data_IF_398877099665
#
_entry.id   IF_398877099665
#
_cell.length_a   1.000
_cell.length_b   1.000
_cell.length_c   1.000
_cell.angle_alpha   90.00
_cell.angle_beta   90.00
_cell.angle_gamma   90.00
#
_symmetry.space_group_name_H-M   'P 1'
#
loop_
_entity.id
_entity.type
_entity.pdbx_description
1 polymer ?
#
# COMPACT_ATOMS: atom_id res chain seq x y z
N UNK A 1 28.97 -33.62 -15.83
CA UNK A 1 28.26 -34.92 -15.32
C UNK A 1 27.81 -34.92 -13.94
N UNK A 2 28.54 -35.28 -13.42
CA UNK A 2 28.21 -35.43 -11.99
C UNK A 2 28.24 -34.18 -11.37
N UNK A 3 29.17 -32.99 -11.89
CA UNK A 3 28.85 -31.31 -11.14
C UNK A 3 27.29 -30.73 -11.60
N UNK A 4 27.32 -31.22 -13.16
CA UNK A 4 25.95 -30.96 -13.91
C UNK A 4 24.87 -30.84 -12.97
N UNK A 5 24.89 -32.49 -12.30
CA UNK A 5 23.74 -33.12 -11.56
C UNK A 5 23.29 -32.59 -10.32
N UNK A 6 24.52 -32.17 -9.53
CA UNK A 6 24.25 -31.71 -8.15
C UNK A 6 23.78 -29.78 -8.39
N UNK A 7 24.39 -29.21 -9.45
CA UNK A 7 23.81 -27.99 -9.93
C UNK A 7 22.46 -27.93 -10.16
N UNK A 8 21.73 -29.15 -10.87
CA UNK A 8 20.37 -29.00 -11.08
C UNK A 8 19.55 -29.50 -9.56
N UNK A 9 20.05 -30.09 -8.92
CA UNK A 9 19.44 -30.35 -7.97
C UNK A 9 19.19 -29.42 -6.93
N UNK A 10 20.39 -28.40 -6.91
CA UNK A 10 20.77 -26.85 -6.14
C UNK A 10 19.62 -26.57 -6.97
N UNK A 11 19.47 -25.98 -8.24
CA UNK A 11 18.43 -25.28 -8.69
C UNK A 11 17.06 -25.30 -8.59
N UNK A 12 16.39 -26.88 -8.40
CA UNK A 12 15.07 -27.50 -7.61
C UNK A 12 15.27 -26.88 -6.39
N UNK A 13 16.45 -27.12 -5.40
CA UNK A 13 16.20 -26.41 -4.27
C UNK A 13 15.64 -24.81 -3.67
N UNK A 14 16.67 -24.19 -4.64
CA UNK A 14 16.02 -22.79 -4.53
C UNK A 14 15.27 -22.63 -5.26
N UNK A 15 14.47 -22.96 -6.55
CA UNK A 15 12.91 -22.95 -6.94
C UNK A 15 11.74 -23.18 -5.77
N UNK A 16 12.20 -24.40 -5.26
CA UNK A 16 11.21 -24.58 -4.21
C UNK A 16 11.06 -23.62 -2.87
N UNK A 17 12.31 -23.07 -2.07
CA UNK A 17 12.07 -22.00 -1.48
C UNK A 17 11.67 -20.97 -1.88
N UNK A 18 12.21 -20.21 -3.14
CA UNK A 18 11.33 -19.28 -3.52
C UNK A 18 9.66 -19.44 -4.08
N UNK A 19 9.20 -20.69 -4.21
CA UNK A 19 7.71 -20.68 -3.97
C UNK A 19 7.37 -20.75 -3.00
N UNK A 20 7.98 -20.99 -1.61
CA UNK A 20 7.55 -21.13 -0.32
C UNK A 20 7.29 -19.97 0.26
N UNK A 21 8.45 -18.71 -0.74
CA UNK A 21 8.77 -17.38 0.08
C UNK A 21 7.32 -16.82 -0.44
N UNK A 22 7.05 -16.91 -1.78
CA UNK A 22 5.97 -16.53 -2.61
C UNK A 22 4.67 -16.67 -1.96
N UNK A 23 4.49 -17.55 -1.17
CA UNK A 23 2.95 -18.15 -1.03
C UNK A 23 3.28 -17.58 0.57
N UNK A 24 4.09 -17.22 1.61
CA UNK A 24 3.77 -16.73 2.04
C UNK A 24 4.01 -15.12 2.09
N UNK A 25 4.47 -14.57 1.47
CA UNK A 25 4.69 -12.91 0.62
C UNK A 25 2.85 -12.81 0.86
N UNK A 26 2.38 -13.40 -0.13
CA UNK A 26 1.31 -13.58 -0.72
C UNK A 26 -0.51 -13.66 0.56
N UNK A 27 0.20 -14.66 1.48
CA UNK A 27 -0.93 -14.59 2.98
C UNK A 27 -0.56 -13.27 3.16
N UNK A 28 1.01 -12.74 3.45
CA UNK A 28 1.30 -11.59 4.27
C UNK A 28 0.48 -10.46 4.15
N UNK A 29 0.59 -10.50 2.36
CA UNK A 29 0.39 -9.18 1.77
C UNK A 29 -1.39 -8.92 1.55
N UNK A 30 -2.38 -10.07 2.07
CA UNK A 30 -3.81 -10.52 1.70
C UNK A 30 -4.44 -9.67 1.80
N UNK A 31 -5.36 -8.26 1.03
CA UNK A 31 -6.01 -7.23 1.75
C UNK A 31 -7.09 -7.68 2.81
N UNK A 32 -7.39 -6.94 3.83
CA UNK A 32 -8.57 -7.02 4.46
C UNK A 32 -9.52 -6.08 3.93
N UNK A 33 -9.65 -5.41 3.14
CA UNK A 33 -10.77 -4.86 2.69
C UNK A 33 -10.69 -5.05 1.01
N UNK A 34 -11.85 -5.55 0.76
CA UNK A 34 -11.82 -5.97 -1.17
C UNK A 34 -12.99 -4.39 -2.16
N UNK A 35 -13.64 -4.13 -1.04
CA UNK A 35 -14.98 -3.38 -1.58
C UNK A 35 -14.46 -1.86 -1.70
N UNK A 36 -14.16 -1.45 -2.85
CA UNK A 36 -13.43 -0.27 -3.11
C UNK A 36 -14.30 0.83 -3.16
N UNK A 37 -16.18 0.56 -2.55
CA UNK A 37 -17.20 1.62 -2.16
C UNK A 37 -16.56 1.89 -0.74
N UNK A 38 -15.83 1.32 0.28
CA UNK A 38 -15.66 1.72 1.78
C UNK A 38 -14.86 2.95 1.44
N UNK A 39 -13.94 3.00 0.43
CA UNK A 39 -12.89 3.93 0.21
C UNK A 39 -13.77 5.71 0.55
N UNK A 40 -14.19 6.19 0.08
CA UNK A 40 -15.06 7.33 0.44
C UNK A 40 -15.27 7.68 1.60
N UNK A 41 -16.32 6.49 2.20
CA UNK A 41 -16.65 6.35 3.70
C UNK A 41 -15.30 6.25 4.56
N UNK A 42 -14.49 5.54 4.41
CA UNK A 42 -13.21 5.98 5.45
C UNK A 42 -12.61 7.06 5.18
N UNK A 43 -12.68 8.00 4.17
CA UNK A 43 -11.99 9.44 3.74
C UNK A 43 -12.83 10.10 4.53
N UNK A 44 -13.72 10.42 4.56
CA UNK A 44 -15.00 11.02 5.49
C UNK A 44 -15.04 10.37 6.93
N UNK A 45 -14.47 9.43 7.87
CA UNK A 45 -14.05 9.41 9.14
C UNK A 45 -12.72 9.84 9.15
N UNK A 46 -12.03 9.96 8.17
CA UNK A 46 -10.31 9.89 8.50
C UNK A 46 -10.75 12.06 8.39
N UNK A 47 -11.70 12.68 7.72
CA UNK A 47 -11.45 14.06 7.87
C UNK A 47 -12.25 14.40 9.25
N UNK A 48 -13.34 13.69 9.41
CA UNK A 48 -13.83 14.43 10.75
C UNK A 48 -12.95 13.82 12.37
N UNK A 49 -12.13 12.90 11.62
CA UNK A 49 -10.95 12.41 12.92
C UNK A 49 -9.87 13.31 13.29
N UNK A 50 -9.45 14.19 11.97
CA UNK A 50 -8.51 14.73 11.47
C UNK A 50 -8.47 16.44 11.77
N UNK A 51 -10.03 16.73 11.99
CA UNK A 51 -10.70 18.06 12.51
C UNK A 51 -10.15 18.87 11.16
N UNK A 52 -9.95 17.89 9.61
CA UNK A 52 -9.99 18.14 8.43
C UNK A 52 -11.47 19.15 7.85
N UNK A 53 -12.17 20.23 8.31
CA UNK A 53 -13.25 20.73 7.82
C UNK A 53 -13.54 20.92 5.97
N UNK A 54 -13.94 20.43 5.55
CA UNK A 54 -14.58 20.67 3.66
C UNK A 54 -14.12 22.32 3.22
N UNK A 55 -14.58 23.13 4.23
CA UNK A 55 -14.40 24.64 4.09
C UNK A 55 -12.85 25.10 4.00
N UNK A 56 -12.07 23.94 4.73
CA UNK A 56 -10.63 24.84 4.54
C UNK A 56 -9.90 24.10 3.18
N UNK A 57 -10.76 23.85 2.49
CA UNK A 57 -9.91 23.37 0.95
C UNK A 57 -9.26 21.86 1.04
N UNK A 58 -9.82 20.94 1.65
CA UNK A 58 -9.08 20.01 1.82
C UNK A 58 -8.29 19.29 2.16
N UNK A 59 -7.70 17.94 2.04
CA UNK A 59 -6.70 17.46 2.70
C UNK A 59 -5.41 17.97 2.55
N UNK A 60 -4.92 18.53 2.98
CA UNK A 60 -2.71 18.93 2.45
C UNK A 60 -2.08 17.58 2.09
N UNK A 61 -0.78 18.01 1.56
CA UNK A 61 -0.31 16.75 1.03
C UNK A 61 0.27 15.87 1.83
N UNK A 62 0.55 16.03 3.04
CA UNK A 62 0.88 15.05 4.09
C UNK A 62 -0.27 14.60 4.90
N UNK A 63 -1.47 14.96 4.75
CA UNK A 63 -2.87 14.62 5.40
C UNK A 63 -3.16 13.46 3.98
N UNK A 64 -3.05 13.61 2.93
CA UNK A 64 -3.50 12.61 1.89
C UNK A 64 -2.16 11.30 1.44
N UNK A 65 -1.42 11.52 2.66
CA UNK A 65 0.12 11.09 2.26
C UNK A 65 -0.34 9.76 3.48
N UNK A 66 -0.67 10.58 4.68
CA UNK A 66 -1.54 9.66 6.02
C UNK A 66 -2.63 8.70 5.65
N UNK A 67 -3.61 9.16 4.87
CA UNK A 67 -4.74 8.58 4.43
C UNK A 67 -4.35 7.28 3.14
N UNK A 68 -3.95 7.54 2.25
CA UNK A 68 -3.14 6.98 1.35
C UNK A 68 -2.30 5.56 1.89
N UNK A 69 -1.31 5.60 3.11
CA UNK A 69 -0.84 4.88 3.92
C UNK A 69 -1.98 3.38 4.42
N UNK A 70 -3.18 4.39 5.13
CA UNK A 70 -4.34 3.88 5.83
C UNK A 70 -4.78 2.98 4.53
N UNK A 71 -4.93 3.18 3.31
CA UNK A 71 -5.74 2.68 2.55
C UNK A 71 -4.83 1.48 1.78
N UNK A 72 -3.58 2.46 1.35
CA UNK A 72 -2.86 0.94 0.64
C UNK A 72 -2.52 0.13 2.03
N UNK A 73 -2.59 0.03 3.39
CA UNK A 73 -2.44 -1.07 4.58
C UNK A 73 -3.86 -1.82 4.46
N UNK A 74 -4.91 -1.22 4.17
CA UNK A 74 -6.22 -2.46 3.96
C UNK A 74 -6.42 -3.01 2.60
N UNK A 75 -6.30 -2.20 1.55
CA UNK A 75 -6.61 -2.54 0.00
C UNK A 75 -5.80 -3.45 -0.44
N UNK A 76 -3.87 -3.09 0.09
CA UNK A 76 -3.21 -3.56 -1.39
C UNK A 76 -1.82 -3.65 -0.22
N UNK A 77 -1.46 -4.42 0.46
CA UNK A 77 -0.14 -4.19 1.69
C UNK A 77 0.93 -4.76 1.48
N UNK A 78 0.74 -5.45 0.04
CA UNK A 78 2.24 -5.55 -0.53
C UNK A 78 2.56 -4.65 -0.74
N UNK A 79 2.20 -2.87 -1.44
CA UNK A 79 2.30 -1.91 -1.86
C UNK A 79 3.21 -1.55 -1.34
N UNK A 80 3.42 -1.71 0.75
CA UNK A 80 4.18 -1.38 1.35
C UNK A 80 5.48 -2.10 1.50
N UNK A 81 5.68 -3.46 0.75
CA UNK A 81 6.99 -3.39 0.64
C UNK A 81 7.68 -3.42 -0.93
N UNK A 82 6.88 -2.32 -1.50
CA UNK A 82 7.34 -2.31 -2.91
C UNK A 82 6.36 -3.45 -4.19
N UNK A 83 5.50 -3.62 -3.80
CA UNK A 83 5.06 -4.19 -4.61
C UNK A 83 3.85 -3.21 -5.33
N UNK A 84 3.06 -3.69 -6.18
CA UNK A 84 1.72 -3.12 -7.21
C UNK A 84 0.77 -2.40 -6.76
N UNK A 85 0.00 -1.06 -6.45
CA UNK A 85 -1.16 -1.06 -6.47
C UNK A 85 -2.39 -1.82 -6.20
N UNK A 86 -3.16 -2.80 -5.77
CA UNK A 86 -4.63 -3.15 -6.44
C UNK A 86 -5.32 -2.18 -7.36
N UNK A 87 -5.47 -2.69 -8.89
CA UNK A 87 -6.88 -2.24 -9.26
C UNK A 87 -7.71 -0.79 -8.76
N UNK A 88 -7.96 -0.12 -9.78
CA UNK A 88 -9.21 0.62 -8.85
C UNK A 88 -8.91 1.44 -7.36
N UNK A 89 -8.20 0.87 -6.62
CA UNK A 89 -7.72 1.82 -5.30
C UNK A 89 -7.39 3.05 -5.85
N UNK A 90 -6.39 3.27 -7.09
CA UNK A 90 -5.37 4.27 -7.22
C UNK A 90 -6.50 5.21 -8.05
N UNK A 91 -7.48 4.84 -8.76
CA UNK A 91 -8.34 5.79 -9.04
C UNK A 91 -9.44 6.40 -8.42
N UNK A 92 -10.13 5.60 -7.44
CA UNK A 92 -10.48 6.03 -6.64
C UNK A 92 -9.80 6.94 -5.63
N UNK A 93 -8.54 7.07 -5.12
CA UNK A 93 -7.71 7.74 -4.27
C UNK A 93 -7.89 9.26 -5.38
N UNK A 94 -7.95 9.15 -6.50
CA UNK A 94 -7.27 10.09 -7.17
C UNK A 94 -8.64 11.13 -7.51
N UNK A 95 -9.66 10.44 -7.81
CA UNK A 95 -10.94 11.15 -7.66
C UNK A 95 -11.34 11.82 -6.54
N UNK A 96 -11.12 11.09 -4.85
CA UNK A 96 -11.25 11.69 -3.94
C UNK A 96 -9.97 13.37 -3.35
N UNK A 97 -8.83 12.93 -3.93
CA UNK A 97 -7.98 13.78 -3.69
C UNK A 97 -8.24 15.24 -4.92
N UNK A 98 -9.14 14.57 -6.09
CA UNK A 98 -8.97 16.07 -6.83
C UNK A 98 -7.83 15.95 -8.23
N UNK A 99 -7.57 14.99 -8.14
CA UNK A 99 -6.20 14.72 -9.17
C UNK A 99 -6.90 14.32 -10.64
N UNK A 100 -6.67 15.20 -11.26
CA UNK A 100 -6.44 14.93 -12.83
C UNK A 100 -5.96 13.69 -13.68
N UNK A 101 -5.13 13.07 -12.49
CA UNK A 101 -4.90 11.78 -13.31
C UNK A 101 -4.30 10.88 -11.95
N UNK A 102 -4.79 9.41 -12.28
CA UNK A 102 -3.78 8.50 -10.94
C UNK A 102 -2.67 8.37 -10.71
N UNK A 103 -1.96 8.56 -12.00
CA UNK A 103 -0.04 8.65 -11.61
C UNK A 103 0.16 9.92 -10.10
N UNK A 104 -0.91 10.76 -10.03
CA UNK A 104 -0.41 11.96 -9.09
C UNK A 104 -0.46 10.98 -7.71
N UNK A 105 -1.19 10.51 -7.23
CA UNK A 105 -1.40 9.05 -6.43
C UNK A 105 -0.30 8.67 -6.22
N UNK A 106 0.73 7.94 -7.26
CA UNK A 106 1.97 7.76 -7.07
C UNK A 106 2.68 8.23 -6.54
N UNK A 107 2.82 10.07 -6.67
CA UNK A 107 3.86 10.97 -6.39
C UNK A 107 3.90 10.66 -4.92
N UNK A 108 2.53 10.59 -4.13
CA UNK A 108 2.61 10.62 -2.91
C UNK A 108 3.29 9.17 -1.77
N UNK A 109 3.49 8.50 -2.41
CA UNK A 109 4.16 7.20 -2.12
C UNK A 109 5.44 8.12 -1.19
N UNK A 110 5.90 9.02 -1.15
CA UNK A 110 7.51 9.56 -0.24
C UNK A 110 6.69 9.36 0.75
N UNK A 111 4.93 9.80 1.06
CA UNK A 111 5.12 9.49 2.80
C UNK A 111 4.91 8.02 3.03
N UNK A 112 5.01 6.75 2.20
CA UNK A 112 5.37 5.35 2.58
C UNK A 112 7.11 5.48 2.80
N UNK A 113 7.71 6.06 2.16
CA UNK A 113 9.30 6.54 3.20
C UNK A 113 9.29 6.60 4.75
N UNK A 114 8.43 7.74 4.40
CA UNK A 114 8.19 8.67 5.95
C UNK A 114 7.69 8.21 7.56
N UNK A 115 6.69 6.83 6.94
CA UNK A 115 6.01 5.80 7.67
C UNK A 115 7.63 4.45 7.95
N UNK A 116 8.62 4.00 7.38
CA UNK A 116 9.22 3.98 7.25
C UNK A 116 10.35 4.29 8.43
N UNK A 117 10.51 5.62 7.76
CA UNK A 117 11.92 6.45 8.65
C UNK A 117 11.36 6.89 9.55
N UNK A 118 10.39 7.22 10.13
CA UNK A 118 9.64 8.09 11.38
C UNK A 118 8.96 6.81 12.01
N UNK A 119 9.64 7.02 13.50
CA UNK A 119 8.99 6.13 14.62
C UNK A 119 7.77 6.76 15.04
N UNK A 120 7.75 8.42 15.12
CA UNK A 120 6.62 9.14 15.31
C UNK A 120 5.38 8.89 14.39
N UNK A 121 5.54 8.76 13.31
CA UNK A 121 4.52 8.51 12.66
C UNK A 121 3.73 7.40 12.77
N UNK A 122 3.81 6.09 12.95
CA UNK A 122 3.71 4.92 13.44
C UNK A 122 2.72 5.36 14.86
N UNK A 123 2.87 6.04 15.94
CA UNK A 123 2.26 6.58 16.93
C UNK A 123 1.12 7.48 16.76
N UNK A 124 1.23 8.19 15.23
CA UNK A 124 0.14 8.40 14.78
C UNK A 124 -1.49 7.62 14.17
N UNK A 125 -0.72 6.95 14.07
CA UNK A 125 -1.81 5.79 12.80
C UNK A 125 -2.31 4.75 14.17
N UNK A 126 -1.33 4.18 14.50
CA UNK A 126 -1.46 2.72 15.39
C UNK A 126 -2.22 3.59 16.88
#
# INVERSE_FOLDING_TARGET
MLQEFLEIEELKSIHEEKLRLMEREMALSTPLLTELEYIPILYKWYCELSGCCEESGGLNAHQKGQFLLIILFFYSPITLVGGRIVNGVRDRLAKLFGFNSPSAVSNLRDAISFYETYKGYRKTID
#
